data_IF_829782883932
#
_entry.id   IF_829782883932
#
_cell.length_a   1.000
_cell.length_b   1.000
_cell.length_c   1.000
_cell.angle_alpha   90.00
_cell.angle_beta   90.00
_cell.angle_gamma   90.00
#
_symmetry.space_group_name_H-M   'P 1'
#
loop_
_entity.id
_entity.type
_entity.pdbx_description
1 polymer ?
#
# COMPACT_ATOMS: atom_id res chain seq x y z
N UNK A 1 -21.63 17.11 9.07
CA UNK A 1 -20.44 16.72 8.70
C UNK A 1 -20.55 15.64 8.16
N UNK A 2 -19.79 15.97 6.66
CA UNK A 2 -19.78 14.63 5.10
C UNK A 2 -18.96 13.58 5.89
N UNK A 3 -19.07 12.00 6.48
CA UNK A 3 -18.39 11.58 6.56
C UNK A 3 -17.29 11.20 5.33
N UNK A 4 -15.95 11.12 5.50
CA UNK A 4 -15.42 10.62 4.26
C UNK A 4 -15.86 9.23 4.67
N UNK A 5 -16.15 8.68 3.04
CA UNK A 5 -16.30 7.28 2.82
C UNK A 5 -15.34 6.84 2.16
N UNK A 6 -14.86 5.45 2.33
CA UNK A 6 -14.10 4.75 1.88
C UNK A 6 -13.85 4.96 0.40
N UNK A 7 -15.02 4.64 -0.27
CA UNK A 7 -15.34 4.72 -2.04
C UNK A 7 -14.58 5.87 -2.40
N UNK A 8 -14.86 7.46 -1.79
CA UNK A 8 -14.33 8.49 -2.10
C UNK A 8 -13.05 8.62 -1.69
N UNK A 9 -12.33 7.96 -0.98
CA UNK A 9 -11.01 7.50 -0.38
C UNK A 9 -10.43 7.01 -1.68
N UNK A 10 -10.73 6.14 -2.40
CA UNK A 10 -10.73 5.12 -3.34
C UNK A 10 -10.42 5.82 -4.74
N UNK A 11 -11.48 6.87 -5.06
CA UNK A 11 -11.73 7.46 -6.24
C UNK A 11 -10.69 8.36 -6.19
N UNK A 12 -9.35 9.20 -5.27
CA UNK A 12 -8.38 9.82 -5.45
C UNK A 12 -7.08 8.94 -5.10
N UNK A 13 -7.07 8.08 -4.23
CA UNK A 13 -5.92 7.62 -3.83
C UNK A 13 -6.16 5.85 -3.91
N UNK A 14 -5.36 5.07 -4.55
CA UNK A 14 -5.11 4.01 -4.82
C UNK A 14 -3.60 3.79 -4.26
N UNK A 15 -4.09 1.76 -3.63
CA UNK A 15 -2.39 1.89 -2.79
C UNK A 15 -2.26 0.06 -3.59
N UNK A 16 -3.04 0.08 -4.63
CA UNK A 16 -2.51 -0.49 -6.15
C UNK A 16 -1.36 -0.60 -7.54
N UNK A 17 -0.82 -1.70 -7.57
CA UNK A 17 -0.57 -1.45 -8.77
C UNK A 17 -0.84 -1.01 -9.83
N UNK A 18 -1.00 0.59 -10.94
CA UNK A 18 -1.64 0.71 -11.74
C UNK A 18 -1.15 -0.50 -12.87
N UNK A 19 -2.43 -1.01 -13.44
CA UNK A 19 -2.13 -1.81 -14.93
C UNK A 19 -1.82 -1.07 -15.94
N UNK A 20 -0.81 -2.11 -16.63
CA UNK A 20 0.55 -1.45 -17.63
C UNK A 20 0.06 -1.67 -18.71
N UNK A 21 -1.11 -2.32 -19.14
CA UNK A 21 -2.71 -2.11 -20.11
C UNK A 21 -3.12 -0.92 -20.31
N UNK A 22 -3.45 -0.27 -19.31
CA UNK A 22 -4.46 0.78 -18.68
C UNK A 22 -3.41 2.07 -18.69
N UNK A 23 -2.55 1.72 -18.05
CA UNK A 23 -1.79 3.17 -17.85
C UNK A 23 0.06 2.80 -17.80
N UNK A 24 0.62 2.11 -19.01
CA UNK A 24 2.31 2.07 -18.39
C UNK A 24 3.05 2.72 -18.23
N UNK A 25 2.65 4.47 -18.74
CA UNK A 25 3.54 5.59 -17.82
C UNK A 25 3.23 5.40 -16.38
N UNK A 26 2.46 5.46 -15.41
CA UNK A 26 2.32 5.50 -13.86
C UNK A 26 2.56 3.83 -13.47
N UNK A 27 2.46 2.45 -13.73
CA UNK A 27 2.88 1.81 -13.97
C UNK A 27 4.69 2.04 -13.58
N UNK A 28 5.25 2.19 -14.44
CA UNK A 28 6.62 2.32 -14.75
C UNK A 28 7.18 3.09 -13.61
N UNK A 29 7.07 4.19 -13.23
CA UNK A 29 6.79 5.17 -12.25
C UNK A 29 6.84 4.67 -11.07
N UNK A 30 5.45 4.06 -10.32
CA UNK A 30 5.04 3.29 -9.10
C UNK A 30 6.12 1.80 -9.05
N UNK A 31 6.24 1.17 -10.19
CA UNK A 31 7.04 0.07 -9.98
C UNK A 31 8.46 0.47 -9.45
N UNK A 32 8.77 1.37 -10.75
CA UNK A 32 10.32 1.75 -10.31
C UNK A 32 10.70 2.74 -8.49
N UNK A 33 9.61 3.09 -8.08
CA UNK A 33 9.85 4.24 -7.05
C UNK A 33 9.21 3.56 -5.78
N UNK A 34 8.14 3.46 -5.72
CA UNK A 34 7.23 3.50 -4.86
C UNK A 34 7.08 1.80 -3.76
N UNK A 35 7.81 0.40 -4.89
CA UNK A 35 7.86 -0.76 -4.21
C UNK A 35 9.06 -0.52 -3.11
N UNK A 36 8.85 -1.48 -2.00
CA UNK A 36 9.34 -1.35 -0.80
C UNK A 36 10.72 -2.67 -1.24
N UNK A 37 11.55 -2.76 -1.42
CA UNK A 37 12.56 -3.98 -1.85
C UNK A 37 12.75 -4.58 -0.60
N UNK A 38 13.07 -5.78 -0.47
CA UNK A 38 12.88 -6.96 0.53
C UNK A 38 13.98 -6.48 1.66
N UNK A 39 13.06 -6.84 2.93
CA UNK A 39 13.36 -5.83 4.38
C UNK A 39 13.08 -7.01 5.45
N UNK A 40 13.42 -6.79 6.65
CA UNK A 40 13.13 -7.03 7.95
C UNK A 40 14.14 -8.63 7.86
N UNK A 41 12.90 -9.82 8.06
CA UNK A 41 13.92 -11.31 7.69
C UNK A 41 14.20 -11.43 6.66
N UNK A 42 13.68 -11.29 5.47
CA UNK A 42 13.97 -11.01 4.07
C UNK A 42 15.34 -10.34 3.62
N UNK A 43 16.13 -8.97 4.21
CA UNK A 43 16.98 -8.37 4.53
C UNK A 43 17.61 -7.83 5.54
N UNK A 44 18.20 -8.27 6.59
CA UNK A 44 18.61 -7.39 7.75
C UNK A 44 19.62 -6.32 7.55
N UNK A 45 20.20 -6.41 6.18
CA UNK A 45 20.95 -4.94 6.00
C UNK A 45 20.27 -3.73 5.88
N UNK A 46 18.72 -3.61 5.47
CA UNK A 46 18.28 -2.68 4.49
C UNK A 46 17.90 -1.79 5.86
N UNK A 47 18.44 -0.50 5.74
CA UNK A 47 18.62 0.67 6.81
C UNK A 47 16.88 0.36 7.49
N UNK A 48 16.08 0.29 6.73
CA UNK A 48 14.54 0.46 8.09
C UNK A 48 14.01 -0.93 8.66
N UNK A 49 15.32 -1.17 8.90
CA UNK A 49 15.07 -2.13 9.71
C UNK A 49 15.78 -2.07 11.15
N UNK A 50 14.71 -3.00 12.43
CA UNK A 50 15.59 -2.82 13.70
C UNK A 50 14.96 -3.78 14.19
N UNK A 51 15.56 -4.80 14.98
CA UNK A 51 14.99 -6.11 15.55
C UNK A 51 14.55 -6.92 14.74
N UNK A 52 15.25 -7.69 13.48
CA UNK A 52 14.64 -8.00 12.68
C UNK A 52 13.49 -7.92 11.49
N UNK A 53 12.87 -6.49 12.19
CA UNK A 53 11.47 -6.07 12.00
C UNK A 53 11.77 -4.98 10.72
N UNK A 54 10.89 -4.05 9.61
CA UNK A 54 10.83 -3.27 9.13
C UNK A 54 10.27 -2.36 10.37
N UNK A 55 10.99 -0.94 10.44
CA UNK A 55 10.63 -0.06 11.07
C UNK A 55 9.39 0.67 10.50
N UNK A 56 9.03 0.76 9.02
CA UNK A 56 8.06 1.53 8.44
C UNK A 56 6.83 0.47 8.49
N UNK A 57 6.73 -0.59 9.19
CA UNK A 57 5.77 -1.89 9.08
C UNK A 57 5.43 -2.75 7.48
N UNK A 58 6.40 -3.00 6.85
CA UNK A 58 6.21 -3.46 5.33
C UNK A 58 6.68 -5.42 6.36
N UNK A 59 5.79 -6.11 5.10
CA UNK A 59 4.78 -5.52 4.16
C UNK A 59 3.33 -5.61 4.59
N UNK A 60 2.72 -4.54 4.57
CA UNK A 60 1.61 -3.51 4.80
C UNK A 60 0.46 -4.92 4.78
N UNK A 61 -0.41 -4.89 5.94
CA UNK A 61 -1.49 -5.79 5.62
C UNK A 61 -2.36 -5.73 4.47
N UNK A 62 -2.55 -6.75 4.07
CA UNK A 62 -3.41 -6.61 2.85
C UNK A 62 -5.50 -6.50 3.47
N UNK A 63 -6.09 -5.62 2.85
CA UNK A 63 -7.17 -5.49 3.00
C UNK A 63 -7.77 -5.25 1.96
N UNK A 64 -9.29 -5.72 1.72
CA UNK A 64 -10.25 -5.99 0.42
C UNK A 64 -10.83 -4.66 0.34
N UNK A 65 -11.13 -3.78 1.43
CA UNK A 65 -11.43 -2.76 1.32
C UNK A 65 -10.99 -1.51 2.12
N UNK A 66 -11.01 0.06 2.06
CA UNK A 66 -10.59 1.20 2.73
C UNK A 66 -11.80 0.99 4.34
N UNK A 67 -10.77 1.02 5.29
CA UNK A 67 -11.50 1.75 6.15
C UNK A 67 -11.04 2.99 7.19
N UNK A 68 -11.97 3.62 7.68
CA UNK A 68 -11.83 4.98 7.47
C UNK A 68 -11.83 4.74 9.13
N UNK A 69 -10.59 5.39 9.91
CA UNK A 69 -10.34 5.32 10.94
C UNK A 69 -10.63 6.67 11.52
N UNK A 70 -10.82 6.59 13.39
CA UNK A 70 -11.46 7.36 14.05
C UNK A 70 -10.41 8.75 14.27
N UNK A 71 -9.30 8.12 13.93
CA UNK A 71 -7.98 8.67 14.00
C UNK A 71 -7.61 10.08 12.91
N UNK A 72 -8.33 9.96 11.69
CA UNK A 72 -7.98 10.56 10.58
C UNK A 72 -7.29 9.94 9.72
N UNK A 73 -6.80 9.01 9.93
CA UNK A 73 -5.87 8.23 9.05
C UNK A 73 -6.69 6.70 8.11
N UNK A 74 -7.38 6.85 7.29
CA UNK A 74 -7.88 5.86 6.63
C UNK A 74 -6.81 4.71 6.43
N UNK A 75 -6.87 3.45 6.73
CA UNK A 75 -6.20 2.22 6.56
C UNK A 75 -6.96 1.81 4.70
N UNK A 76 -5.71 2.01 4.24
CA UNK A 76 -6.57 1.91 2.29
C UNK A 76 -6.29 0.27 2.13
N UNK A 77 -7.33 0.57 0.96
CA UNK A 77 -7.70 -0.90 0.20
C UNK A 77 -6.38 -1.41 0.17
N UNK A 78 -6.16 -3.32 0.07
CA UNK A 78 -4.87 -3.68 -0.54
C UNK A 78 -5.43 -4.93 -0.98
N UNK A 79 -5.82 -5.25 -1.78
CA UNK A 79 -6.42 -6.32 -2.37
C UNK A 79 -5.28 -7.37 -2.94
N UNK A 80 -5.49 -8.50 -2.50
CA UNK A 80 -4.73 -10.06 -2.35
C UNK A 80 -4.53 -10.54 -4.06
N UNK A 81 -4.24 -11.63 -4.04
CA UNK A 81 -3.90 -12.08 -6.08
C UNK A 81 -5.38 -13.29 -5.51
N UNK A 82 -6.01 -13.22 -4.63
CA UNK A 82 -7.29 -14.06 -3.89
C UNK A 82 -8.19 -13.99 -4.48
N UNK A 83 -8.58 -11.99 -4.69
CA UNK A 83 -9.05 -10.67 -4.19
C UNK A 83 -9.92 -10.85 -5.61
N UNK A 84 -9.18 -10.96 -6.77
CA UNK A 84 -9.37 -10.90 -7.81
C UNK A 84 -8.43 -10.00 -8.80
#
# INVERSE_FOLDING_TARGET
MEKITPSRIDEIISAEIPDIEIDKDLHDIVSKNMIHDPCGSLNNNSLCVSDGKCTKRYPRDLLAETITGNDGYPLYRRRSTEDG
#
